data_IF_975771073959
#
_entry.id   IF_975771073959
#
_cell.length_a   1.000
_cell.length_b   1.000
_cell.length_c   1.000
_cell.angle_alpha   90.00
_cell.angle_beta   90.00
_cell.angle_gamma   90.00
#
_symmetry.space_group_name_H-M   'P 1'
#
loop_
_entity.id
_entity.type
_entity.pdbx_description
1 polymer ?
2 non-polymer ?
3 water ?
#
# COMPACT_ATOMS: atom_id res chain seq x y z
N UNK A 1 -5.44 14.47 1.51
CA UNK A 1 -5.61 13.02 1.18
C UNK A 1 -4.88 12.16 2.21
N UNK A 2 -5.67 11.42 2.97
CA UNK A 2 -5.09 10.51 3.92
C UNK A 2 -5.01 9.11 3.32
N UNK A 3 -4.15 8.30 3.91
CA UNK A 3 -3.90 6.95 3.43
C UNK A 3 -5.16 6.09 3.22
N UNK A 4 -6.00 5.93 4.25
CA UNK A 4 -7.14 5.03 4.05
C UNK A 4 -8.10 5.53 2.96
N UNK A 5 -8.31 6.85 2.90
CA UNK A 5 -9.04 7.46 1.76
C UNK A 5 -8.37 7.17 0.42
N UNK A 6 -7.03 7.22 0.38
CA UNK A 6 -6.33 6.96 -0.90
C UNK A 6 -6.45 5.48 -1.30
N UNK A 7 -6.33 4.58 -0.33
CA UNK A 7 -6.53 3.13 -0.57
C UNK A 7 -7.93 2.85 -1.18
N UNK A 8 -8.95 3.53 -0.65
CA UNK A 8 -10.29 3.47 -1.23
C UNK A 8 -10.26 3.78 -2.73
N UNK A 9 -9.62 4.90 -3.08
CA UNK A 9 -9.43 5.28 -4.49
C UNK A 9 -8.53 4.33 -5.28
N UNK A 10 -7.53 3.76 -4.61
CA UNK A 10 -6.61 2.88 -5.30
C UNK A 10 -7.30 1.56 -5.66
N UNK A 11 -8.23 1.11 -4.81
CA UNK A 11 -9.01 -0.12 -5.12
C UNK A 11 -9.76 0.06 -6.42
N UNK A 12 -10.21 1.28 -6.69
CA UNK A 12 -10.95 1.57 -7.93
C UNK A 12 -10.08 1.62 -9.16
N UNK A 13 -8.85 2.11 -8.98
CA UNK A 13 -7.87 2.10 -10.03
C UNK A 13 -7.55 0.61 -10.36
N UNK A 14 -7.37 -0.22 -9.33
CA UNK A 14 -7.05 -1.63 -9.56
C UNK A 14 -8.20 -2.32 -10.31
N UNK A 15 -9.43 -2.03 -9.91
CA UNK A 15 -10.62 -2.60 -10.60
C UNK A 15 -10.66 -2.30 -12.10
N UNK A 16 -10.19 -1.12 -12.52
CA UNK A 16 -10.18 -0.67 -13.90
C UNK A 16 -8.95 -1.11 -14.70
N UNK A 17 -7.94 -1.64 -14.02
CA UNK A 17 -6.74 -2.13 -14.70
C UNK A 17 -6.98 -3.35 -15.57
N UNK A 18 -7.92 -4.21 -15.22
CA UNK A 18 -8.15 -5.41 -16.00
C UNK A 18 -7.26 -6.57 -15.58
N UNK A 19 -7.16 -6.75 -14.27
CA UNK A 19 -6.32 -7.79 -13.65
C UNK A 19 -7.08 -9.08 -13.43
N UNK A 20 -6.43 -10.21 -13.69
CA UNK A 20 -7.00 -11.54 -13.45
C UNK A 20 -7.68 -11.60 -12.09
N UNK A 21 -8.78 -12.34 -11.99
CA UNK A 21 -9.54 -12.41 -10.75
C UNK A 21 -8.71 -12.85 -9.50
N UNK A 22 -7.96 -13.93 -9.62
CA UNK A 22 -7.12 -14.41 -8.49
C UNK A 22 -6.10 -13.36 -8.04
N UNK A 23 -5.47 -12.70 -9.02
CA UNK A 23 -4.54 -11.63 -8.70
C UNK A 23 -5.19 -10.45 -7.96
N UNK A 24 -6.34 -9.97 -8.46
CA UNK A 24 -7.04 -8.85 -7.81
C UNK A 24 -7.42 -9.12 -6.36
N UNK A 25 -7.91 -10.34 -6.11
CA UNK A 25 -8.24 -10.77 -4.74
C UNK A 25 -7.03 -10.66 -3.80
N UNK A 26 -5.89 -11.16 -4.29
CA UNK A 26 -4.62 -11.04 -3.56
C UNK A 26 -4.23 -9.59 -3.28
N UNK A 27 -4.31 -8.75 -4.32
CA UNK A 27 -4.09 -7.32 -4.21
C UNK A 27 -5.02 -6.67 -3.18
N UNK A 28 -6.32 -6.97 -3.22
CA UNK A 28 -7.26 -6.40 -2.24
C UNK A 28 -6.96 -6.82 -0.79
N UNK A 29 -6.59 -8.08 -0.59
CA UNK A 29 -6.17 -8.58 0.74
C UNK A 29 -4.95 -7.85 1.30
N UNK A 30 -3.98 -7.56 0.44
CA UNK A 30 -2.80 -6.80 0.84
C UNK A 30 -3.12 -5.32 1.10
N UNK A 31 -4.08 -4.75 0.39
CA UNK A 31 -4.57 -3.41 0.78
C UNK A 31 -5.20 -3.42 2.20
N UNK A 32 -5.93 -4.49 2.51
CA UNK A 32 -6.53 -4.65 3.84
C UNK A 32 -5.44 -4.74 4.89
N UNK A 33 -4.36 -5.47 4.59
CA UNK A 33 -3.20 -5.56 5.49
C UNK A 33 -2.61 -4.17 5.72
N UNK A 34 -2.52 -3.37 4.65
CA UNK A 34 -1.99 -1.98 4.78
C UNK A 34 -2.88 -1.11 5.71
N UNK A 35 -4.20 -1.15 5.49
CA UNK A 35 -5.16 -0.41 6.32
C UNK A 35 -5.04 -0.73 7.81
N UNK A 36 -4.94 -2.03 8.07
CA UNK A 36 -4.70 -2.57 9.40
C UNK A 36 -3.33 -2.18 9.96
N UNK A 37 -2.33 -2.10 9.08
CA UNK A 37 -0.96 -1.88 9.49
C UNK A 37 -0.52 -0.44 9.67
N UNK A 38 -1.19 0.49 8.97
CA UNK A 38 -0.79 1.92 8.95
C UNK A 38 -1.98 2.83 9.26
N UNK A 39 -1.73 4.01 9.87
CA UNK A 39 -2.84 4.90 10.30
C UNK A 39 -3.52 5.63 9.13
N UNK A 40 -4.70 6.18 9.36
CA UNK A 40 -5.37 6.97 8.31
C UNK A 40 -4.83 8.39 8.29
N UNK A 41 -3.55 8.53 7.97
CA UNK A 41 -2.86 9.79 8.10
C UNK A 41 -2.58 10.39 6.71
N UNK A 42 -2.42 11.74 6.63
CA UNK A 42 -2.03 12.42 5.39
C UNK A 42 -0.89 11.68 4.78
N UNK A 43 -0.93 11.44 3.47
CA UNK A 43 0.12 10.67 2.79
C UNK A 43 1.55 11.05 3.18
N UNK A 44 1.87 12.35 3.25
CA UNK A 44 3.23 12.81 3.57
C UNK A 44 3.65 12.47 4.99
N UNK A 45 2.67 12.20 5.86
CA UNK A 45 2.94 11.91 7.29
C UNK A 45 3.30 10.43 7.56
N UNK A 46 3.06 9.56 6.58
CA UNK A 46 3.41 8.14 6.71
C UNK A 46 4.93 8.05 6.68
N UNK A 47 5.54 7.50 7.72
CA UNK A 47 7.00 7.49 7.74
C UNK A 47 7.59 6.15 7.32
N UNK A 48 8.81 6.22 6.83
CA UNK A 48 9.75 5.11 6.73
C UNK A 48 9.67 4.15 7.90
N UNK A 49 9.68 4.71 9.11
CA UNK A 49 9.71 3.95 10.31
C UNK A 49 8.45 3.13 10.51
N UNK A 50 7.29 3.76 10.27
CA UNK A 50 6.01 3.07 10.37
C UNK A 50 5.87 1.96 9.30
N UNK A 51 6.32 2.25 8.08
CA UNK A 51 6.29 1.28 6.96
C UNK A 51 7.13 0.06 7.33
N UNK A 52 8.34 0.31 7.82
CA UNK A 52 9.28 -0.74 8.26
C UNK A 52 8.74 -1.57 9.41
N UNK A 53 8.11 -0.94 10.40
CA UNK A 53 7.46 -1.68 11.48
C UNK A 53 6.33 -2.62 11.02
N UNK A 54 5.44 -2.15 10.14
CA UNK A 54 4.46 -3.07 9.55
C UNK A 54 5.09 -4.25 8.78
N UNK A 55 6.01 -3.95 7.88
CA UNK A 55 6.64 -4.98 7.08
C UNK A 55 7.43 -6.00 7.94
N UNK A 56 8.20 -5.49 8.91
CA UNK A 56 9.00 -6.33 9.83
C UNK A 56 8.20 -7.34 10.67
N UNK A 57 6.98 -6.99 11.05
CA UNK A 57 6.06 -7.95 11.69
C UNK A 57 5.84 -9.21 10.86
N UNK A 58 5.75 -9.04 9.54
CA UNK A 58 5.61 -10.18 8.62
C UNK A 58 6.96 -10.89 8.48
N UNK A 59 8.02 -10.12 8.20
CA UNK A 59 9.38 -10.68 8.00
C UNK A 59 9.82 -11.53 9.20
N UNK A 60 9.56 -11.04 10.41
CA UNK A 60 10.05 -11.65 11.67
C UNK A 60 9.45 -13.04 11.85
N UNK A 61 8.23 -13.20 11.35
CA UNK A 61 7.45 -14.41 11.46
C UNK A 61 7.70 -15.38 10.32
N UNK A 62 8.47 -14.99 9.32
CA UNK A 62 8.72 -15.87 8.19
C UNK A 62 7.76 -15.70 7.05
N UNK A 63 6.97 -14.63 7.12
CA UNK A 63 6.02 -14.33 6.06
C UNK A 63 6.57 -13.48 4.90
N UNK A 64 7.44 -14.13 4.12
CA UNK A 64 8.32 -13.48 3.10
C UNK A 64 7.61 -13.01 1.85
N UNK A 65 6.84 -13.90 1.21
CA UNK A 65 5.90 -13.52 0.15
C UNK A 65 4.95 -12.38 0.55
N UNK A 66 4.39 -12.41 1.77
CA UNK A 66 3.48 -11.36 2.19
C UNK A 66 4.19 -10.01 2.31
N UNK A 67 5.31 -9.96 3.02
CA UNK A 67 6.06 -8.71 3.19
C UNK A 67 6.45 -8.10 1.84
N UNK A 68 6.83 -8.95 0.90
CA UNK A 68 7.26 -8.49 -0.47
C UNK A 68 6.12 -7.79 -1.21
N UNK A 69 4.97 -8.45 -1.17
CA UNK A 69 3.76 -8.04 -1.86
C UNK A 69 3.10 -6.85 -1.19
N UNK A 70 3.08 -6.81 0.15
CA UNK A 70 2.56 -5.62 0.85
C UNK A 70 3.36 -4.37 0.49
N UNK A 71 4.68 -4.54 0.53
CA UNK A 71 5.59 -3.48 0.16
C UNK A 71 5.33 -3.01 -1.30
N UNK A 72 5.22 -3.97 -2.21
CA UNK A 72 5.07 -3.67 -3.63
C UNK A 72 3.72 -2.96 -3.91
N UNK A 73 2.70 -3.45 -3.21
CA UNK A 73 1.37 -2.84 -3.31
C UNK A 73 1.32 -1.44 -2.80
N UNK A 74 1.92 -1.19 -1.64
CA UNK A 74 2.00 0.15 -1.10
C UNK A 74 2.79 1.15 -1.99
N UNK A 75 3.92 0.67 -2.48
CA UNK A 75 4.71 1.41 -3.45
C UNK A 75 3.88 1.85 -4.67
N UNK A 76 3.25 0.89 -5.30
CA UNK A 76 2.37 1.20 -6.43
C UNK A 76 1.22 2.17 -6.05
N UNK A 77 0.55 1.97 -4.90
CA UNK A 77 -0.41 2.96 -4.40
C UNK A 77 0.17 4.37 -4.30
N UNK A 78 1.36 4.48 -3.70
CA UNK A 78 2.04 5.77 -3.60
C UNK A 78 2.32 6.39 -5.02
N UNK A 79 2.76 5.55 -5.98
CA UNK A 79 2.98 5.96 -7.38
C UNK A 79 1.71 6.50 -8.05
N UNK A 80 0.57 5.86 -7.80
CA UNK A 80 -0.73 6.36 -8.28
C UNK A 80 -1.11 7.67 -7.61
N UNK A 81 -0.84 7.82 -6.31
CA UNK A 81 -1.10 9.09 -5.64
C UNK A 81 -0.21 10.22 -6.22
N UNK A 82 1.02 9.90 -6.58
CA UNK A 82 1.90 10.87 -7.29
C UNK A 82 1.25 11.29 -8.59
N UNK A 83 0.82 10.31 -9.41
CA UNK A 83 0.15 10.60 -10.68
C UNK A 83 -1.08 11.49 -10.52
N UNK A 84 -1.80 11.32 -9.40
CA UNK A 84 -2.97 12.14 -9.10
C UNK A 84 -2.70 13.44 -8.35
N UNK A 85 -1.44 13.70 -8.05
CA UNK A 85 -1.00 14.97 -7.48
C UNK A 85 -1.03 15.15 -5.98
N UNK A 86 -1.12 14.05 -5.23
CA UNK A 86 -1.30 14.18 -3.80
C UNK A 86 0.01 14.15 -3.03
N UNK A 87 1.07 13.63 -3.65
CA UNK A 87 2.41 13.64 -3.12
C UNK A 87 3.36 13.72 -4.29
N UNK A 88 4.63 13.93 -4.00
CA UNK A 88 5.57 14.25 -5.08
C UNK A 88 6.68 13.23 -5.14
N UNK A 89 6.78 12.41 -4.09
CA UNK A 89 7.76 11.34 -4.00
C UNK A 89 7.21 10.07 -3.37
N UNK A 90 7.93 8.95 -3.55
CA UNK A 90 7.50 7.63 -3.04
C UNK A 90 8.31 7.16 -1.83
N UNK A 91 7.67 7.11 -0.65
CA UNK A 91 8.42 6.78 0.56
C UNK A 91 8.65 5.31 0.83
N UNK A 92 7.96 4.44 0.10
CA UNK A 92 8.21 3.00 0.20
C UNK A 92 9.62 2.70 -0.29
N UNK A 93 10.11 3.53 -1.20
CA UNK A 93 11.55 3.73 -1.39
C UNK A 93 12.06 4.67 -0.28
X LIG B 1 8.54 -1.81 -6.60
X LIG B 1 8.36 -1.46 -8.01
X LIG B 1 7.61 -2.87 -6.21
X LIG B 1 9.91 -2.29 -6.42
X LIG B 1 8.31 -0.63 -5.78
#
# INVERSE_FOLDING_TARGET
MTLHSWLDRYEKILASRGIKQKTLINYMSKIKAIRRGLPDAPLEDITTKEIAAMLNGYIDEGKAASAKLIRSTLSDAFREAIAEGHITTNHVAATRAAKSEVR
SO4 S O1 O2 O3 O4
#
